data_IF_093998620703
#
_entry.id   IF_093998620703
#
_cell.length_a   1.000
_cell.length_b   1.000
_cell.length_c   1.000
_cell.angle_alpha   90.00
_cell.angle_beta   90.00
_cell.angle_gamma   90.00
#
_symmetry.space_group_name_H-M   'P 1'
#
loop_
_entity.id
_entity.type
_entity.pdbx_description
1 polymer ?
#
# COMPACT_ATOMS: atom_id res chain seq x y z
N UNK A 1 -24.05 -13.98 -17.17
CA UNK A 1 -23.34 -13.59 -15.92
C UNK A 1 -22.24 -14.39 -15.91
N UNK A 2 -20.98 -14.42 -15.49
CA UNK A 2 -20.41 -15.76 -15.12
C UNK A 2 -20.09 -15.57 -13.77
N UNK A 3 -20.44 -16.98 -13.06
CA UNK A 3 -20.12 -17.26 -11.59
C UNK A 3 -19.00 -16.71 -10.67
N UNK A 4 -17.97 -16.16 -11.84
CA UNK A 4 -16.41 -16.46 -11.49
C UNK A 4 -15.80 -14.65 -10.94
N UNK A 5 -16.65 -13.97 -10.59
CA UNK A 5 -16.14 -12.80 -9.76
C UNK A 5 -16.04 -11.67 -11.30
N UNK A 6 -16.31 -10.55 -10.68
CA UNK A 6 -15.58 -9.50 -11.43
C UNK A 6 -14.33 -9.21 -11.48
N UNK A 7 -13.76 -8.75 -12.41
CA UNK A 7 -12.29 -8.38 -13.07
C UNK A 7 -12.19 -6.44 -13.27
N UNK A 8 -11.46 -6.13 -12.46
CA UNK A 8 -11.22 -4.21 -12.70
C UNK A 8 -9.64 -4.56 -13.30
N UNK A 9 -9.33 -3.81 -14.44
CA UNK A 9 -8.55 -3.43 -14.56
C UNK A 9 -8.54 -2.11 -13.82
N UNK A 10 -7.22 -1.78 -12.54
CA UNK A 10 -6.76 -0.59 -11.93
C UNK A 10 -5.95 0.16 -12.87
N UNK A 11 -6.38 1.43 -13.05
CA UNK A 11 -5.16 2.65 -14.32
C UNK A 11 -4.84 3.27 -12.81
N UNK A 12 -3.58 3.71 -13.17
CA UNK A 12 -2.92 4.86 -12.48
C UNK A 12 -2.66 5.66 -13.22
N UNK A 13 -2.42 7.05 -12.74
CA UNK A 13 -2.80 8.13 -13.37
C UNK A 13 -1.66 9.36 -13.06
N UNK A 14 -0.79 9.65 -13.55
CA UNK A 14 -0.25 11.13 -13.07
C UNK A 14 -1.46 12.39 -13.86
N UNK A 15 -1.79 13.37 -13.49
CA UNK A 15 -2.24 14.41 -14.38
C UNK A 15 -1.51 15.43 -13.75
N UNK A 16 -1.79 16.57 -14.72
CA UNK A 16 -1.10 17.85 -14.50
C UNK A 16 -2.55 18.52 -13.71
N UNK A 17 -2.74 19.45 -12.83
CA UNK A 17 -3.39 19.81 -11.52
C UNK A 17 -3.86 20.89 -12.45
N UNK A 18 -3.89 21.97 -13.16
CA UNK A 18 -4.26 22.91 -13.40
C UNK A 18 -4.18 22.68 -14.77
N UNK A 19 -4.00 21.68 -15.84
CA UNK A 19 -4.49 21.35 -17.14
C UNK A 19 -5.52 20.41 -17.52
N UNK A 20 -5.34 19.77 -16.14
CA UNK A 20 -6.10 18.07 -16.22
C UNK A 20 -5.56 17.10 -17.29
N UNK A 21 -4.97 17.36 -18.53
CA UNK A 21 -4.09 16.34 -18.26
C UNK A 21 -3.29 15.42 -18.29
N UNK A 22 -3.32 14.31 -18.55
CA UNK A 22 -2.45 12.85 -18.06
C UNK A 22 -1.29 13.03 -18.89
N UNK A 23 -0.68 13.11 -17.65
CA UNK A 23 1.02 13.32 -18.03
C UNK A 23 1.79 11.58 -18.26
N UNK A 24 1.49 10.46 -17.38
CA UNK A 24 1.58 9.48 -17.45
C UNK A 24 0.20 8.42 -16.97
N UNK A 25 0.29 7.09 -17.53
CA UNK A 25 -0.55 6.52 -17.36
C UNK A 25 0.38 5.05 -17.16
N UNK A 26 0.48 4.25 -15.85
CA UNK A 26 1.16 3.16 -15.02
C UNK A 26 1.18 2.19 -16.23
N UNK A 27 1.71 1.75 -16.93
CA UNK A 27 2.46 0.46 -17.96
C UNK A 27 1.72 -0.68 -17.14
N UNK A 28 2.05 -1.11 -16.10
CA UNK A 28 1.65 -2.43 -15.30
C UNK A 28 0.14 -2.42 -15.08
N UNK A 29 -0.12 -3.71 -15.95
CA UNK A 29 -1.64 -3.72 -16.43
C UNK A 29 -1.83 -4.26 -14.93
N UNK A 30 -2.38 -4.07 -13.63
CA UNK A 30 -2.98 -4.24 -12.53
C UNK A 30 -4.23 -4.98 -12.55
N UNK A 31 -4.74 -5.96 -12.55
CA UNK A 31 -5.62 -7.12 -12.06
C UNK A 31 -6.30 -6.52 -11.03
N UNK A 32 -6.82 -6.19 -11.17
CA UNK A 32 -8.02 -6.34 -9.23
C UNK A 32 -9.27 -6.99 -10.37
N UNK A 33 -9.60 -8.72 -8.98
CA UNK A 33 -10.61 -9.26 -8.56
C UNK A 33 -11.23 -9.49 -7.27
N UNK A 34 -12.14 -9.49 -7.94
CA UNK A 34 -13.69 -9.26 -6.44
C UNK A 34 -14.94 -10.34 -6.94
N UNK A 35 -14.99 -10.96 -5.84
CA UNK A 35 -16.15 -11.91 -6.05
C UNK A 35 -17.55 -10.80 -5.68
N UNK A 36 -18.68 -11.63 -6.13
CA UNK A 36 -19.92 -10.74 -6.12
C UNK A 36 -20.45 -10.69 -3.98
N UNK A 37 -19.81 -11.61 -3.79
CA UNK A 37 -20.12 -12.15 -2.04
C UNK A 37 -19.02 -10.84 -1.46
N UNK A 38 -17.73 -10.78 -2.44
CA UNK A 38 -16.83 -9.48 -1.24
C UNK A 38 -17.28 -8.71 -1.69
N UNK A 39 -17.89 -7.92 -3.09
CA UNK A 39 -18.34 -6.66 -3.30
C UNK A 39 -19.29 -6.47 -2.35
N UNK A 40 -20.55 -7.25 -1.88
CA UNK A 40 -21.93 -6.84 -1.12
C UNK A 40 -21.06 -6.92 0.66
N UNK A 41 -20.19 -7.76 0.82
CA UNK A 41 -19.26 -7.36 1.93
C UNK A 41 -18.35 -5.84 2.57
N UNK A 42 -18.56 -5.08 1.24
CA UNK A 42 -17.82 -3.82 0.94
C UNK A 42 -16.07 -4.00 0.60
N UNK A 43 -15.68 -5.19 0.45
CA UNK A 43 -14.45 -5.37 -0.02
C UNK A 43 -14.43 -5.33 -1.44
N UNK A 44 -13.31 -4.08 -2.22
CA UNK A 44 -12.92 -3.93 -3.53
C UNK A 44 -11.78 -4.52 -4.18
N UNK A 45 -11.59 -5.02 -5.34
CA UNK A 45 -10.57 -4.77 -5.99
C UNK A 45 -9.96 -2.88 -5.84
N UNK A 46 -8.65 -2.55 -5.76
CA UNK A 46 -8.45 -0.97 -5.82
C UNK A 46 -7.74 -0.65 -4.54
N UNK A 47 -7.56 0.46 -4.56
CA UNK A 47 -6.62 1.32 -3.67
C UNK A 47 -7.95 2.04 -2.56
N UNK A 48 -7.68 1.50 -1.61
CA UNK A 48 -8.64 2.15 -0.46
C UNK A 48 -7.79 3.13 0.19
N UNK A 49 -6.12 3.70 -0.10
CA UNK A 49 -5.58 4.12 1.28
C UNK A 49 -4.74 5.30 0.40
N UNK A 50 -4.53 6.43 1.00
CA UNK A 50 -4.04 7.16 -0.10
C UNK A 50 -2.48 6.67 -0.26
N UNK A 51 -1.78 7.13 -1.09
CA UNK A 51 -0.60 6.48 -2.00
C UNK A 51 0.51 7.51 -0.79
N UNK A 52 1.93 7.17 -0.94
CA UNK A 52 2.65 7.96 -0.31
C UNK A 52 3.49 8.59 -1.23
N UNK A 53 4.11 9.54 -1.27
CA UNK A 53 4.97 10.33 -2.02
C UNK A 53 6.23 10.51 -1.31
N UNK A 54 7.58 9.74 -2.25
CA UNK A 54 8.45 9.36 -1.14
C UNK A 54 9.19 11.10 -1.34
N UNK A 55 10.03 10.90 0.09
CA UNK A 55 11.31 11.59 0.08
C UNK A 55 12.60 11.13 0.42
N UNK A 56 13.61 11.79 0.63
CA UNK A 56 14.94 11.53 1.22
C UNK A 56 15.57 10.64 0.03
N UNK A 57 15.85 8.94 0.40
CA UNK A 57 16.39 7.86 -0.45
C UNK A 57 15.04 7.53 -1.52
N UNK A 58 14.12 7.70 -1.07
CA UNK A 58 12.90 7.38 -1.93
C UNK A 58 11.91 8.82 -3.17
N UNK A 59 12.72 9.64 -2.89
CA UNK A 59 12.47 10.93 -3.51
C UNK A 59 11.62 11.02 -4.62
N UNK A 60 12.19 9.47 -5.92
CA UNK A 60 11.81 9.59 -6.86
C UNK A 60 10.54 8.62 -6.89
N UNK A 61 10.40 8.38 -5.75
CA UNK A 61 8.68 7.04 -5.54
C UNK A 61 7.65 7.46 -5.18
N UNK A 62 6.27 6.89 -6.00
CA UNK A 62 4.96 6.96 -4.72
C UNK A 62 4.59 5.34 -4.97
N UNK A 63 4.55 4.73 -3.65
CA UNK A 63 3.67 3.92 -3.34
C UNK A 63 2.27 3.63 -2.60
N UNK A 64 2.16 2.99 -2.80
CA UNK A 64 0.59 2.45 -2.55
C UNK A 64 0.25 1.05 -2.60
N UNK A 65 -1.11 0.56 -1.73
CA UNK A 65 -1.10 -0.44 -1.66
C UNK A 65 -2.48 -1.01 -2.79
N UNK A 66 -2.79 -1.89 -3.14
CA UNK A 66 -3.62 -2.59 -4.01
C UNK A 66 -4.57 -3.48 -3.60
N UNK A 67 -5.69 -3.76 -3.25
CA UNK A 67 -6.17 -5.27 -2.38
C UNK A 67 -7.09 -5.67 -3.62
N UNK A 68 -7.24 -6.93 -3.49
CA UNK A 68 -7.57 -7.89 -4.17
C UNK A 68 -7.16 -8.33 -5.52
N UNK A 69 -5.59 -8.01 -5.73
CA UNK A 69 -4.83 -7.98 -6.99
C UNK A 69 -4.53 -9.57 -7.65
N UNK A 70 -5.17 -10.21 -8.71
CA UNK A 70 -4.61 -11.15 -9.56
C UNK A 70 -3.43 -11.58 -9.79
N UNK A 71 -2.67 -12.29 -9.17
CA UNK A 71 -1.20 -12.45 -10.05
C UNK A 71 -1.22 -13.34 -10.63
N UNK A 72 -0.58 -13.06 -11.54
CA UNK A 72 0.12 -14.59 -12.67
C UNK A 72 -0.33 -15.83 -12.60
N UNK A 73 -0.02 -17.18 -11.26
CA UNK A 73 -0.27 -17.96 -10.85
C UNK A 73 -1.76 -18.36 -10.34
N UNK A 74 -2.69 -17.16 -10.45
CA UNK A 74 -4.05 -16.59 -10.29
C UNK A 74 -4.57 -16.88 -9.03
N UNK A 75 -3.39 -16.79 -8.28
CA UNK A 75 -3.58 -16.18 -6.57
C UNK A 75 -4.16 -15.14 -6.78
N UNK A 76 -4.84 -14.70 -5.16
CA UNK A 76 -5.47 -13.38 -5.42
C UNK A 76 -4.57 -12.57 -3.76
N UNK A 77 -4.25 -11.26 -3.79
CA UNK A 77 -3.26 -11.03 -2.49
C UNK A 77 -3.51 -9.32 -2.56
N UNK A 78 -3.22 -8.67 -1.88
CA UNK A 78 -2.76 -7.47 -2.04
C UNK A 78 -1.33 -7.29 -2.31
N UNK A 79 -1.06 -6.09 -2.95
CA UNK A 79 0.22 -5.68 -3.03
C UNK A 79 0.86 -4.62 -3.21
N UNK A 80 1.50 -4.26 -2.24
CA UNK A 80 2.08 -2.70 -2.55
C UNK A 80 3.17 -2.53 -3.50
N UNK A 81 3.08 -1.58 -4.19
CA UNK A 81 3.18 -0.64 -5.43
C UNK A 81 4.39 0.10 -5.49
N UNK A 82 5.34 0.13 -5.90
CA UNK A 82 5.86 1.61 -5.79
C UNK A 82 6.43 1.54 -7.70
N UNK A 83 6.02 3.08 -7.78
CA UNK A 83 6.27 3.51 -9.33
C UNK A 83 7.09 4.87 -9.26
N UNK A 84 8.07 4.70 -10.42
CA UNK A 84 9.00 5.80 -10.73
C UNK A 84 7.61 7.40 -10.78
N UNK A 85 7.70 8.05 -9.86
CA UNK A 85 6.61 9.26 -9.84
C UNK A 85 7.21 10.44 -11.28
N UNK A 86 8.42 9.98 -12.16
CA UNK A 86 8.54 10.32 -13.05
C UNK A 86 7.98 10.16 -14.63
N UNK A 87 7.89 8.81 -14.86
CA UNK A 87 7.52 8.03 -15.34
C UNK A 87 6.70 6.87 -15.58
N UNK A 88 6.16 6.55 -14.34
CA UNK A 88 5.32 5.97 -13.76
C UNK A 88 5.39 4.42 -14.15
N UNK A 89 6.52 4.38 -14.20
CA UNK A 89 7.43 2.66 -14.61
C UNK A 89 7.32 2.31 -13.21
N UNK A 90 6.84 0.88 -12.96
CA UNK A 90 6.85 -0.17 -11.80
C UNK A 90 8.78 -0.66 -11.50
N UNK A 91 8.63 -0.08 -10.24
CA UNK A 91 10.41 -0.20 -9.80
C UNK A 91 10.70 -1.38 -8.79
N UNK A 92 9.07 -1.69 -7.97
CA UNK A 92 9.40 -2.69 -7.54
C UNK A 92 7.61 -3.11 -6.36
N UNK A 93 7.61 -4.43 -6.72
CA UNK A 93 6.11 -4.79 -5.83
C UNK A 93 6.35 -5.58 -5.03
N UNK A 94 5.31 -5.84 -3.95
CA UNK A 94 5.71 -6.67 -2.55
C UNK A 94 4.05 -6.99 -2.54
N UNK A 95 4.20 -8.27 -2.68
CA UNK A 95 2.85 -8.71 -2.18
C UNK A 95 2.76 -9.67 -0.90
N UNK A 96 1.32 -9.65 -0.36
CA UNK A 96 1.08 -9.06 0.95
C UNK A 96 -0.09 -10.50 1.60
N UNK A 97 -0.23 -11.05 2.29
CA UNK A 97 -0.96 -11.83 2.53
C UNK A 97 -2.51 -11.63 3.23
N UNK A 98 -2.54 -10.39 3.28
CA UNK A 98 -3.80 -9.86 3.86
C UNK A 98 -3.49 -8.49 3.29
N UNK A 99 -5.27 -8.09 3.10
CA UNK A 99 -5.43 -6.79 2.76
C UNK A 99 -5.46 -5.38 3.53
N UNK A 100 -5.16 -4.53 3.07
CA UNK A 100 -4.47 -3.31 3.84
C UNK A 100 -5.46 -1.77 3.30
N UNK A 101 -6.30 -1.63 4.14
CA UNK A 101 -6.41 0.06 3.84
C UNK A 101 -5.80 0.86 4.57
N UNK A 102 -4.77 0.43 5.46
CA UNK A 102 -3.92 1.62 6.14
C UNK A 102 -3.12 2.43 5.09
N UNK A 103 -2.95 3.72 5.07
CA UNK A 103 -2.14 4.19 4.11
C UNK A 103 -0.50 3.87 4.25
N UNK A 104 0.87 3.72 3.28
CA UNK A 104 1.76 3.78 3.94
C UNK A 104 2.14 5.33 4.27
N UNK A 105 3.07 5.14 5.33
CA UNK A 105 3.89 6.09 5.65
C UNK A 105 5.42 5.81 5.23
N UNK A 106 5.87 7.22 4.84
CA UNK A 106 7.33 7.26 5.23
C UNK A 106 7.89 7.53 6.28
N UNK A 107 9.49 6.72 6.56
CA UNK A 107 9.56 7.26 7.95
C UNK A 107 11.56 7.80 7.52
N UNK A 108 11.92 8.86 7.80
CA UNK A 108 13.09 8.88 7.22
C UNK A 108 13.99 9.43 8.24
N UNK A 109 15.26 8.65 8.03
CA UNK A 109 16.25 8.56 9.00
C UNK A 109 17.51 9.32 8.88
N UNK A 110 17.82 9.68 9.96
CA UNK A 110 19.45 10.92 9.65
C UNK A 110 20.39 10.68 8.83
N UNK A 111 20.79 9.14 8.60
CA UNK A 111 21.27 8.84 7.94
C UNK A 111 21.67 8.35 6.39
N UNK A 112 19.74 8.90 5.93
CA UNK A 112 19.60 9.02 4.65
C UNK A 112 18.76 7.74 4.16
N UNK A 113 18.66 6.82 5.33
CA UNK A 113 17.61 5.66 5.26
C UNK A 113 16.07 5.66 5.06
N UNK A 114 15.69 5.23 3.87
CA UNK A 114 14.10 5.56 4.50
C UNK A 114 13.21 4.27 4.77
N UNK A 115 12.39 4.17 5.32
CA UNK A 115 11.33 2.76 5.72
C UNK A 115 10.15 3.72 5.61
N UNK A 116 9.25 2.31 5.03
CA UNK A 116 7.94 2.39 4.50
C UNK A 116 6.93 1.75 6.46
N UNK A 117 6.41 1.96 6.35
CA UNK A 117 5.60 1.88 7.95
C UNK A 117 4.13 1.68 7.47
N UNK A 118 3.36 0.85 7.39
CA UNK A 118 1.76 0.46 7.34
C UNK A 118 1.20 -0.80 8.24
N UNK A 119 0.17 -0.55 8.18
CA UNK A 119 -1.12 -2.12 8.92
C UNK A 119 -1.91 -2.44 8.15
N UNK A 120 -2.18 -3.86 8.40
CA UNK A 120 -2.96 -4.72 7.88
C UNK A 120 -4.07 -5.13 8.33
N UNK A 121 -4.88 -5.62 7.65
CA UNK A 121 -6.29 -5.75 8.24
C UNK A 121 -6.47 -7.23 9.66
N UNK A 122 -5.30 -8.22 9.24
CA UNK A 122 -4.73 -8.94 9.99
C UNK A 122 -4.25 -8.23 11.37
N UNK A 123 -3.59 -6.98 11.92
CA UNK A 123 -3.44 -6.85 12.52
C UNK A 123 -1.95 -6.33 12.91
N UNK A 124 -0.99 -6.71 11.34
CA UNK A 124 -0.16 -6.91 11.23
C UNK A 124 0.42 -5.16 10.95
N UNK A 125 1.25 -4.29 12.05
CA UNK A 125 2.03 -3.73 11.99
C UNK A 125 3.26 -4.35 11.26
N UNK A 126 3.85 -3.05 9.91
CA UNK A 126 4.64 -3.86 8.56
C UNK A 126 5.83 -2.42 8.48
N UNK A 127 7.15 -2.81 8.84
CA UNK A 127 8.29 -2.07 8.67
C UNK A 127 9.02 -2.89 7.24
N UNK A 128 9.23 -1.71 6.28
CA UNK A 128 9.48 -2.39 5.31
C UNK A 128 10.89 -1.08 4.59
N UNK A 129 11.83 -2.10 3.78
CA UNK A 129 12.73 -0.91 3.30
C UNK A 129 12.14 -0.54 2.53
N UNK A 130 12.50 1.13 2.36
CA UNK A 130 11.45 1.74 0.61
C UNK A 130 12.20 1.51 -0.04
N UNK A 131 13.45 1.50 -0.34
CA UNK A 131 14.02 0.94 -1.50
C UNK A 131 13.81 -0.26 -2.53
N UNK A 132 13.69 -0.92 -1.64
CA UNK A 132 13.63 -2.27 -1.86
C UNK A 132 11.88 -2.97 -1.89
N UNK A 133 11.23 -2.24 -1.44
CA UNK A 133 10.04 -3.23 -0.44
C UNK A 133 9.74 -4.14 0.51
N UNK A 134 11.28 -4.37 0.32
CA UNK A 134 11.33 -5.64 1.63
C UNK A 134 10.85 -5.84 2.84
N UNK A 135 10.19 -6.63 3.69
CA UNK A 135 9.68 -6.65 4.88
C UNK A 135 10.91 -6.70 5.73
N UNK A 136 11.27 -5.84 6.62
CA UNK A 136 12.44 -5.91 7.68
C UNK A 136 11.53 -6.55 8.65
N UNK A 137 10.87 -6.02 9.08
CA UNK A 137 9.63 -6.23 10.66
C UNK A 137 8.58 -6.31 10.39
N UNK A 138 8.50 -6.83 11.63
CA UNK A 138 6.66 -7.08 11.38
C UNK A 138 6.25 -7.33 13.15
N UNK A 139 5.17 -6.41 13.27
CA UNK A 139 4.26 -6.47 14.84
C UNK A 139 3.09 -6.90 15.19
N UNK A 140 2.30 -7.85 15.27
CA UNK A 140 1.41 -8.30 15.39
C UNK A 140 0.81 -7.41 16.75
N UNK A 141 -0.82 -6.63 16.16
CA UNK A 141 -1.56 -5.71 17.50
C UNK A 141 -2.58 -6.56 17.66
N UNK A 142 -2.88 -7.63 17.49
CA UNK A 142 -4.35 -8.30 17.58
C UNK A 142 -5.44 -8.19 16.86
N UNK A 143 -5.33 -6.82 16.36
CA UNK A 143 -6.86 -6.32 15.79
C UNK A 143 -6.66 -5.47 14.43
N UNK A 144 -7.00 -5.61 13.28
CA UNK A 144 -7.00 -4.65 12.37
C UNK A 144 -6.29 -3.40 12.79
N UNK A 145 -5.73 -3.03 11.80
CA UNK A 145 -5.28 -1.80 11.18
C UNK A 145 -5.56 -1.11 10.23
N UNK A 146 -6.51 -0.48 10.45
CA UNK A 146 -7.43 0.43 9.11
C UNK A 146 -7.10 1.49 9.07
N UNK A 147 -6.69 2.32 10.67
CA UNK A 147 -6.29 3.41 10.56
C UNK A 147 -4.54 3.79 9.77
N UNK A 148 -4.34 4.86 9.19
CA UNK A 148 -3.17 4.89 8.96
C UNK A 148 -1.82 5.62 10.03
N UNK A 149 -0.95 5.00 9.86
CA UNK A 149 0.15 4.90 11.41
C UNK A 149 0.50 6.88 11.29
N UNK A 150 0.95 7.23 12.35
CA UNK A 150 1.73 8.54 12.14
C UNK A 150 3.27 8.34 12.85
N UNK A 151 4.23 8.52 12.12
CA UNK A 151 5.50 8.54 12.57
C UNK A 151 6.10 10.26 13.28
N UNK A 152 6.85 10.03 13.90
CA UNK A 152 7.75 10.92 14.01
C UNK A 152 9.16 10.58 14.60
N UNK A 153 10.30 11.19 14.20
CA UNK A 153 12.00 10.15 14.49
C UNK A 153 11.03 8.71 15.01
N UNK A 154 12.12 7.90 15.57
CA UNK A 154 11.72 6.49 15.24
C UNK A 154 10.48 5.77 16.38
N UNK A 155 9.55 7.04 17.00
CA UNK A 155 8.28 6.56 17.32
C UNK A 155 7.36 6.64 16.18
N UNK A 156 6.18 5.72 16.34
CA UNK A 156 5.17 5.30 15.42
C UNK A 156 4.02 5.35 16.36
N UNK A 157 3.15 5.93 16.17
CA UNK A 157 1.45 5.98 16.93
C UNK A 157 0.75 4.96 15.75
N UNK A 158 0.06 4.12 16.49
CA UNK A 158 -1.09 3.44 14.95
C UNK A 158 -2.29 2.96 16.57
N UNK A 159 -3.54 3.24 15.55
CA UNK A 159 -4.59 2.44 16.14
C UNK A 159 -4.91 1.48 15.79
N UNK A 160 -6.21 0.75 16.23
CA UNK A 160 -6.31 -0.55 15.58
C UNK A 160 -7.86 -0.58 16.16
N UNK A 161 -8.59 -1.35 15.15
CA UNK A 161 -10.08 -1.69 15.27
C UNK A 161 -11.03 -2.55 16.67
N UNK A 162 -9.55 -2.78 17.70
CA UNK A 162 -9.64 -3.44 18.92
C UNK A 162 -9.82 -2.12 19.72
N UNK A 163 -9.51 -0.71 19.59
CA UNK A 163 -9.80 0.50 20.26
C UNK A 163 -8.50 0.92 20.95
N UNK A 164 -7.39 0.19 20.49
CA UNK A 164 -6.23 0.44 21.32
C UNK A 164 -5.35 1.61 20.55
N UNK A 165 -4.53 1.92 21.04
CA UNK A 165 -3.45 3.38 20.63
C UNK A 165 -2.09 2.73 20.87
N UNK A 166 -1.47 2.19 20.01
CA UNK A 166 0.31 1.93 20.13
C UNK A 166 0.96 3.06 20.33
N UNK A 167 2.02 2.86 20.80
CA UNK A 167 3.14 3.78 20.65
C UNK A 167 4.42 2.40 20.48
N UNK A 168 4.48 2.51 19.03
CA UNK A 168 5.77 1.56 18.89
C UNK A 168 7.19 2.47 18.59
N UNK A 169 7.98 2.07 19.18
CA UNK A 169 9.83 2.33 19.10
C UNK A 169 10.55 1.88 18.14
N UNK A 170 11.13 2.36 17.35
CA UNK A 170 12.13 1.74 16.50
C UNK A 170 13.74 1.57 17.09
N UNK A 171 13.81 0.82 17.50
CA UNK A 171 15.73 0.42 18.19
C UNK A 171 16.48 0.06 17.36
#
# INVERSE_FOLDING_TARGET
LSRNGRSAQIRLLKIDALTGEIIWECQSAIKGKYSSKEAKAGSYAGLMASPLVGDGEINDLVIFNVNHVEMDDKSICAVVYALDKTTGEEVWNQPLDVDSKSSPIGLYQRDGKSYIVMGDDGGTLRLMDGFSGTTLSTLNLGSAIQASPAAYGNEIVVGTTGGMLYFVELK
#
